data_IF_578777695976
#
_entry.id   IF_578777695976
#
_cell.length_a   1.000
_cell.length_b   1.000
_cell.length_c   1.000
_cell.angle_alpha   90.00
_cell.angle_beta   90.00
_cell.angle_gamma   90.00
#
_symmetry.space_group_name_H-M   'P 1'
#
loop_
_entity.id
_entity.type
_entity.pdbx_description
1 polymer ?
#
# COMPACT_ATOMS: atom_id res chain seq x y z
N UNK A 1 3.00 3.92 4.70
CA UNK A 1 2.90 5.15 5.55
C UNK A 1 1.10 4.45 5.92
N UNK A 2 1.27 5.19 7.33
CA UNK A 2 -0.17 4.83 8.29
C UNK A 2 -0.37 5.78 8.83
N UNK A 3 -2.00 5.91 9.63
CA UNK A 3 -2.53 6.76 9.92
C UNK A 3 -4.62 7.35 9.39
N UNK A 4 -4.77 6.67 8.44
CA UNK A 4 -5.77 7.34 7.52
C UNK A 4 -7.09 6.04 8.09
N UNK A 5 -6.81 5.37 8.75
CA UNK A 5 -8.28 4.71 9.39
C UNK A 5 -8.76 5.52 10.36
N UNK A 6 -8.03 6.51 11.57
CA UNK A 6 -8.25 7.21 11.95
C UNK A 6 -8.41 8.40 11.82
N UNK A 7 -8.30 9.08 10.34
CA UNK A 7 -8.91 9.93 9.44
C UNK A 7 -10.38 10.01 9.70
N UNK A 8 -10.59 8.57 9.09
CA UNK A 8 -11.83 7.99 8.42
C UNK A 8 -13.07 8.04 9.68
N UNK A 9 -12.16 7.37 10.80
CA UNK A 9 -13.16 6.23 12.04
C UNK A 9 -13.15 7.58 12.93
N UNK A 10 -12.58 9.02 12.72
CA UNK A 10 -12.85 10.33 13.68
C UNK A 10 -13.76 11.05 13.22
N UNK A 11 -13.69 11.23 11.20
CA UNK A 11 -14.88 11.96 10.53
C UNK A 11 -16.62 11.18 10.93
N UNK A 12 -16.43 10.28 11.09
CA UNK A 12 -17.82 8.93 11.13
C UNK A 12 -18.08 9.28 12.46
N UNK A 13 -17.41 9.32 13.51
CA UNK A 13 -17.75 9.35 14.99
C UNK A 13 -18.61 10.79 15.12
N UNK A 14 -17.54 12.00 14.56
CA UNK A 14 -17.78 13.06 14.66
C UNK A 14 -19.18 13.43 14.32
N UNK A 15 -19.66 13.00 12.82
CA UNK A 15 -21.00 13.08 12.26
C UNK A 15 -21.91 12.65 12.94
N UNK A 16 -21.68 11.48 14.13
CA UNK A 16 -23.23 10.95 14.67
C UNK A 16 -23.12 11.53 16.12
N UNK A 17 -22.08 12.20 16.64
CA UNK A 17 -21.54 12.94 17.81
C UNK A 17 -22.31 14.08 17.71
N UNK A 18 -21.62 14.60 16.65
CA UNK A 18 -22.05 16.53 16.52
C UNK A 18 -22.68 16.83 15.24
N UNK A 19 -23.50 16.03 14.55
CA UNK A 19 -24.00 16.38 13.65
C UNK A 19 -24.61 18.17 13.44
N UNK A 20 -24.84 18.47 14.66
CA UNK A 20 -24.95 19.93 14.17
C UNK A 20 -23.91 20.99 14.05
N UNK A 21 -22.52 20.20 13.68
CA UNK A 21 -21.15 21.02 13.04
C UNK A 21 -21.54 20.66 11.51
N UNK A 22 -22.14 19.42 11.00
CA UNK A 22 -22.16 19.59 9.69
C UNK A 22 -23.36 20.47 9.27
N UNK A 23 -24.21 20.35 10.08
CA UNK A 23 -26.04 21.55 9.20
C UNK A 23 -25.34 22.75 9.01
N UNK A 24 -24.44 23.35 9.56
CA UNK A 24 -23.88 24.53 9.29
C UNK A 24 -22.63 24.89 8.41
N UNK A 25 -22.16 24.11 7.93
CA UNK A 25 -20.97 24.01 7.62
C UNK A 25 -20.33 23.17 6.39
N UNK A 26 -19.89 23.72 5.05
CA UNK A 26 -19.49 22.57 4.27
C UNK A 26 -18.10 21.78 4.65
N UNK A 27 -18.21 20.59 5.13
CA UNK A 27 -17.26 20.12 5.10
C UNK A 27 -16.81 19.34 3.92
N UNK A 28 -15.86 19.18 3.42
CA UNK A 28 -15.14 18.41 2.39
C UNK A 28 -15.13 16.77 3.11
N UNK A 29 -16.13 15.83 2.13
CA UNK A 29 -16.15 14.72 2.72
C UNK A 29 -14.06 13.86 2.38
N UNK A 30 -14.42 13.12 3.32
CA UNK A 30 -12.76 11.92 3.31
C UNK A 30 -13.60 10.79 2.91
N UNK A 31 -14.51 10.24 2.89
CA UNK A 31 -14.43 8.73 2.93
C UNK A 31 -14.52 8.24 1.27
N UNK A 32 -13.84 8.87 0.04
CA UNK A 32 -13.37 8.97 -1.23
C UNK A 32 -11.81 8.40 -0.88
N UNK A 33 -11.41 8.50 0.19
CA UNK A 33 -9.99 7.77 0.07
C UNK A 33 -10.05 6.40 -0.36
N UNK A 34 -10.30 5.46 -0.03
CA UNK A 34 -10.14 3.78 -0.25
C UNK A 34 -10.34 4.08 -1.83
N UNK A 35 -11.84 4.26 -1.95
CA UNK A 35 -11.71 4.11 -3.86
C UNK A 35 -10.59 5.04 -4.46
N UNK A 36 -10.04 6.14 -4.06
CA UNK A 36 -8.96 6.54 -5.15
C UNK A 36 -7.64 6.20 -4.56
N UNK A 37 -7.39 5.34 -3.56
CA UNK A 37 -6.29 4.58 -3.35
C UNK A 37 -6.52 3.20 -4.05
N UNK A 38 -7.51 2.37 -4.48
CA UNK A 38 -7.52 1.34 -5.14
C UNK A 38 -7.46 1.87 -6.43
N UNK A 39 -8.27 2.81 -6.95
CA UNK A 39 -7.87 3.37 -8.40
C UNK A 39 -6.50 3.42 -8.69
N UNK A 40 -5.81 4.26 -8.07
CA UNK A 40 -4.25 4.25 -8.31
C UNK A 40 -3.64 3.03 -8.25
N UNK A 41 -4.01 2.20 -7.15
CA UNK A 41 -3.18 0.48 -7.32
C UNK A 41 -3.37 0.36 -8.57
N UNK A 42 -4.83 -0.23 -8.89
CA UNK A 42 -5.07 -0.43 -10.31
C UNK A 42 -4.38 0.01 -11.48
N UNK A 43 -3.97 1.46 -11.46
CA UNK A 43 -3.70 2.66 -12.49
C UNK A 43 -1.78 1.81 -12.36
N UNK A 44 -1.48 0.98 -11.60
CA UNK A 44 -0.10 1.00 -11.62
C UNK A 44 0.53 -1.07 -11.84
N UNK A 45 -1.05 -1.78 -12.56
CA UNK A 45 -1.08 -2.97 -13.02
C UNK A 45 -0.08 -2.78 -14.20
N UNK A 46 0.85 -4.01 -14.19
CA UNK A 46 1.78 -4.51 -15.02
C UNK A 46 1.18 -4.49 -16.86
N UNK A 47 1.64 -4.33 -17.77
CA UNK A 47 1.41 -3.47 -19.33
C UNK A 47 0.63 -4.85 -19.15
N UNK A 48 -0.30 -4.88 -20.47
CA UNK A 48 -1.48 -6.00 -20.79
C UNK A 48 -2.64 -6.48 -19.99
N UNK A 49 -3.03 -6.15 -18.68
CA UNK A 49 -3.90 -6.32 -17.54
C UNK A 49 -5.13 -6.04 -17.68
N UNK A 50 -6.37 -5.90 -17.79
CA UNK A 50 -7.07 -4.93 -18.12
C UNK A 50 -8.32 -4.89 -16.72
N UNK A 51 -7.99 -6.26 -15.91
CA UNK A 51 -8.72 -6.21 -14.95
C UNK A 51 -7.77 -6.52 -13.86
N UNK A 52 -7.48 -5.89 -13.21
CA UNK A 52 -6.10 -6.16 -12.66
C UNK A 52 -6.35 -6.63 -11.04
N UNK A 53 -6.22 -8.16 -10.15
CA UNK A 53 -5.99 -8.27 -8.87
C UNK A 53 -5.36 -7.84 -8.10
N UNK A 54 -5.81 -7.44 -7.19
CA UNK A 54 -5.71 -6.24 -6.21
C UNK A 54 -5.34 -7.02 -4.87
N UNK A 55 -4.44 -7.00 -4.16
CA UNK A 55 -4.49 -7.44 -2.53
C UNK A 55 -3.45 -6.82 -1.71
N UNK A 56 -3.89 -6.71 -0.48
CA UNK A 56 -3.41 -6.07 0.52
C UNK A 56 -2.20 -7.28 1.17
N UNK A 57 -1.56 -7.11 1.84
CA UNK A 57 -0.09 -7.98 1.80
C UNK A 57 0.08 -7.69 3.64
N UNK A 58 -0.38 -8.29 3.96
CA UNK A 58 -0.22 -7.90 5.94
C UNK A 58 0.78 -8.39 6.53
N UNK A 59 1.41 -8.09 7.71
CA UNK A 59 2.36 -9.43 8.29
C UNK A 59 1.69 -10.17 9.31
N UNK A 60 -0.07 -10.04 9.43
CA UNK A 60 -0.85 -10.46 10.46
C UNK A 60 -1.05 -9.78 11.81
N UNK A 61 -1.75 -10.73 12.54
CA UNK A 61 -2.47 -9.94 13.84
C UNK A 61 -1.82 -9.55 14.81
N UNK A 62 -0.30 -9.69 15.00
CA UNK A 62 0.59 -9.23 15.90
C UNK A 62 1.05 -7.85 15.67
N UNK A 63 0.94 -7.67 14.51
CA UNK A 63 1.32 -5.90 14.27
C UNK A 63 -0.07 -4.91 14.45
N UNK A 64 1.15 -4.06 15.35
CA UNK A 64 -0.03 -2.84 15.77
C UNK A 64 -1.00 -2.26 14.80
N UNK A 65 -0.56 -1.96 13.75
CA UNK A 65 -1.44 -1.67 12.36
C UNK A 65 -2.32 -2.64 11.90
N UNK A 66 -2.20 -3.38 12.31
CA UNK A 66 -3.13 -4.94 11.69
C UNK A 66 -4.69 -4.45 11.48
N UNK A 67 -5.21 -3.60 12.36
CA UNK A 67 -6.53 -2.94 12.39
C UNK A 67 -6.66 -2.00 10.93
N UNK A 68 -5.74 -1.27 10.89
CA UNK A 68 -5.88 -0.29 9.62
C UNK A 68 -5.95 -1.07 7.61
N UNK A 69 -4.60 -2.17 8.28
CA UNK A 69 -4.40 -3.17 6.94
C UNK A 69 -5.99 -4.40 6.60
N UNK A 70 -7.06 -4.72 7.74
CA UNK A 70 -8.03 -4.92 7.57
C UNK A 70 -9.28 -3.94 7.28
N UNK A 71 -8.65 -2.65 7.68
CA UNK A 71 -9.93 -1.83 7.30
C UNK A 71 -9.90 -1.18 5.73
N UNK A 72 -8.58 -0.83 5.65
CA UNK A 72 -8.44 -0.54 3.80
C UNK A 72 -9.06 -1.31 3.03
N UNK A 73 -8.61 -2.76 3.48
CA UNK A 73 -8.30 -4.42 2.69
C UNK A 73 -10.36 -4.29 2.43
N UNK A 74 -10.89 -4.08 3.34
CA UNK A 74 -12.38 -3.89 3.32
C UNK A 74 -12.87 -2.80 2.75
N UNK A 75 -12.53 -1.41 3.00
CA UNK A 75 -13.10 -0.06 2.44
C UNK A 75 -12.73 -0.67 0.84
N UNK A 76 -11.68 -1.24 0.47
CA UNK A 76 -11.64 -1.06 -0.97
C UNK A 76 -11.97 -2.05 -1.29
N UNK A 77 -12.52 -3.34 -0.89
CA UNK A 77 -13.33 -4.57 -1.27
C UNK A 77 -12.12 -5.75 -1.98
N UNK A 78 -11.07 -5.49 -1.53
CA UNK A 78 -9.77 -6.73 -1.97
C UNK A 78 -9.89 -7.40 -0.38
N UNK A 79 -8.81 -8.96 -1.55
CA UNK A 79 -8.27 -9.50 -0.42
C UNK A 79 -7.17 -8.94 0.74
N UNK A 80 -7.37 -9.43 2.10
CA UNK A 80 -6.35 -9.39 2.87
C UNK A 80 -5.42 -10.51 2.94
N UNK A 81 -4.31 -10.38 2.65
CA UNK A 81 -3.54 -11.66 2.62
C UNK A 81 -2.02 -11.98 3.11
N UNK A 82 -1.83 -13.09 3.63
CA UNK A 82 -0.91 -13.09 4.15
C UNK A 82 0.68 -13.94 3.63
N UNK A 83 1.93 -13.65 3.93
CA UNK A 83 2.99 -14.73 2.79
C UNK A 83 2.68 -15.96 2.64
N UNK A 84 2.24 -16.78 3.41
CA UNK A 84 1.74 -18.53 2.86
C UNK A 84 0.42 -18.36 1.91
N UNK A 85 -0.46 -17.48 1.73
CA UNK A 85 -1.47 -17.37 0.78
C UNK A 85 -0.70 -17.20 -0.25
N UNK A 86 -0.02 -16.22 -0.59
CA UNK A 86 0.75 -16.14 -2.19
C UNK A 86 1.77 -17.15 -2.42
N UNK A 87 1.75 -17.76 -3.60
CA UNK A 87 2.67 -18.37 -4.35
C UNK A 87 3.43 -17.79 -5.46
N UNK A 88 4.45 -17.65 -5.45
CA UNK A 88 4.99 -17.66 -6.43
C UNK A 88 5.40 -18.81 -7.60
N UNK A 89 5.26 -19.16 -9.26
CA UNK A 89 4.68 -20.35 -9.73
C UNK A 89 4.80 -20.09 -11.18
N UNK A 90 5.86 -20.27 -12.04
CA UNK A 90 5.88 -19.87 -13.47
C UNK A 90 6.35 -18.57 -13.74
N UNK A 91 6.84 -17.50 -13.19
CA UNK A 91 7.01 -16.03 -13.43
C UNK A 91 6.21 -15.06 -12.44
N UNK A 92 4.93 -15.89 -12.30
CA UNK A 92 3.70 -14.95 -11.98
C UNK A 92 3.62 -14.81 -10.18
N UNK A 93 2.70 -14.49 -9.42
CA UNK A 93 2.33 -14.21 -7.85
C UNK A 93 0.93 -15.02 -7.89
N UNK A 94 0.38 -16.21 -7.40
CA UNK A 94 -0.78 -16.25 -7.32
C UNK A 94 -1.27 -16.29 -5.98
N UNK A 95 -2.28 -15.97 -5.87
CA UNK A 95 -3.16 -16.25 -3.93
C UNK A 95 -4.05 -18.26 -4.28
N UNK A 96 -3.55 -18.57 -3.42
CA UNK A 96 -4.59 -19.78 -2.81
C UNK A 96 -5.82 -19.67 -2.51
N UNK A 97 -6.87 -19.84 -3.12
CA UNK A 97 -7.83 -19.91 -2.87
C UNK A 97 -8.17 -21.27 -2.94
N UNK A 98 -10.09 -21.24 -2.41
CA UNK A 98 -10.61 -22.99 -2.50
C UNK A 98 -10.75 -23.31 -3.95
N UNK A 99 -11.09 -22.42 -4.87
CA UNK A 99 -11.09 -22.57 -6.13
C UNK A 99 -9.65 -23.22 -6.60
N UNK A 100 -8.35 -22.70 -6.82
CA UNK A 100 -7.27 -22.56 -7.03
C UNK A 100 -6.81 -21.49 -7.01
N UNK A 101 -5.43 -21.49 -8.02
CA UNK A 101 -4.87 -20.16 -8.14
C UNK A 101 -5.52 -19.34 -8.58
N UNK A 102 -5.50 -18.11 -8.18
CA UNK A 102 -5.79 -16.76 -8.52
C UNK A 102 -4.59 -16.18 -9.19
N UNK A 103 -4.32 -15.38 -10.16
CA UNK A 103 -3.36 -14.37 -10.20
C UNK A 103 -3.50 -13.30 -9.65
N UNK A 104 -2.64 -12.81 -9.25
CA UNK A 104 -2.49 -11.42 -8.64
C UNK A 104 -1.56 -10.65 -9.16
N UNK A 105 -1.98 -9.01 -9.47
CA UNK A 105 -1.36 -8.51 -10.70
C UNK A 105 -0.39 -6.97 -9.64
N UNK A 106 -0.77 -6.81 -8.33
CA UNK A 106 -0.59 -5.29 -7.58
C UNK A 106 -0.90 -6.20 -6.70
N UNK A 107 0.00 -6.05 -5.62
CA UNK A 107 0.27 -6.02 -4.11
C UNK A 107 0.22 -4.68 -3.11
N UNK A 108 -0.58 -4.58 -2.91
CA UNK A 108 -0.27 -3.11 -1.86
C UNK A 108 0.26 -3.73 -0.74
N UNK A 109 1.61 -3.98 0.06
CA UNK A 109 2.55 -4.62 0.98
C UNK A 109 2.16 -3.24 2.14
N UNK A 110 2.05 -4.08 3.28
CA UNK A 110 2.16 -3.73 4.59
C UNK A 110 3.07 -4.09 5.45
N UNK A 111 4.35 -4.55 4.66
CA UNK A 111 5.40 -5.60 5.27
C UNK A 111 6.91 -4.69 4.53
N UNK A 112 7.63 -4.29 5.56
CA UNK A 112 8.36 -3.60 5.08
C UNK A 112 9.91 -4.68 4.28
N UNK A 113 10.76 -3.91 3.58
CA UNK A 113 11.47 -4.35 2.36
C UNK A 113 12.03 -5.95 2.78
N UNK A 114 12.73 -5.38 3.65
CA UNK A 114 13.72 -6.81 4.87
C UNK A 114 12.96 -7.97 4.96
N UNK A 115 11.29 -7.64 4.91
CA UNK A 115 10.49 -9.34 5.22
C UNK A 115 9.72 -9.70 4.07
N UNK A 116 9.78 -8.65 2.86
CA UNK A 116 9.11 -9.37 1.82
C UNK A 116 9.36 -10.46 1.22
N UNK A 117 11.16 -11.18 0.70
CA UNK A 117 11.13 -12.34 0.18
C UNK A 117 12.37 -13.01 1.00
N UNK A 118 12.07 -13.66 1.28
CA UNK A 118 13.56 -14.72 2.47
C UNK A 118 14.47 -15.12 1.26
N UNK A 119 14.18 -15.33 -0.50
CA UNK A 119 15.58 -15.40 -1.26
C UNK A 119 15.90 -14.29 -1.29
N UNK A 120 15.70 -12.84 -0.81
CA UNK A 120 16.45 -12.02 -1.61
C UNK A 120 17.26 -11.13 -0.37
N UNK A 121 15.78 -11.28 0.78
CA UNK A 121 16.48 -9.82 1.96
C UNK A 121 16.59 -10.89 3.23
N UNK A 122 15.69 -11.52 4.02
CA UNK A 122 16.14 -11.73 5.51
C UNK A 122 15.61 -13.17 5.17
N UNK A 123 16.78 -14.73 4.99
CA UNK A 123 16.20 -15.64 4.98
C UNK A 123 15.04 -16.47 6.20
N UNK A 124 15.25 -15.87 7.00
CA UNK A 124 14.86 -15.91 8.25
C UNK A 124 12.92 -15.49 8.41
N UNK A 125 12.69 -14.89 7.21
CA UNK A 125 11.22 -13.97 7.45
C UNK A 125 10.57 -14.76 7.14
N UNK A 126 9.61 -15.30 8.12
CA UNK A 126 8.53 -16.05 7.95
C UNK A 126 7.13 -15.52 7.45
N UNK A 127 6.90 -14.12 6.82
CA UNK A 127 5.69 -13.34 6.43
C UNK A 127 5.89 -12.79 5.18
N UNK A 128 7.28 -12.91 4.46
CA UNK A 128 7.57 -12.65 3.25
C UNK A 128 7.05 -13.68 1.90
N UNK A 129 7.22 -13.56 0.96
CA UNK A 129 6.88 -14.28 -0.23
C UNK A 129 8.00 -14.55 -0.63
N UNK A 130 8.41 -16.23 -0.34
CA UNK A 130 9.71 -17.00 -1.78
C UNK A 130 9.58 -16.23 -3.35
N UNK A 131 10.84 -15.51 -3.49
CA UNK A 131 10.76 -15.21 -4.83
C UNK A 131 10.32 -14.00 -5.76
N UNK A 132 9.00 -13.24 -4.52
CA UNK A 132 8.65 -12.27 -4.88
C UNK A 132 9.14 -11.33 -5.85
N UNK A 133 10.78 -10.79 -5.28
CA UNK A 133 11.45 -10.09 -5.91
C UNK A 133 11.47 -10.23 -7.54
N UNK A 134 12.12 -11.45 -7.59
CA UNK A 134 12.34 -11.96 -8.86
C UNK A 134 11.22 -11.69 -10.00
N UNK A 135 10.27 -12.10 -9.72
CA UNK A 135 8.60 -11.90 -10.24
C UNK A 135 8.42 -10.03 -10.66
N UNK A 136 8.84 -9.29 -9.29
CA UNK A 136 8.64 -8.33 -8.98
C UNK A 136 9.37 -7.44 -10.72
N UNK A 137 10.78 -7.30 -10.23
CA UNK A 137 11.94 -7.64 -11.02
C UNK A 137 11.95 -7.46 -12.55
N UNK A 138 10.65 -8.98 -12.92
CA UNK A 138 10.39 -9.16 -14.54
C UNK A 138 9.22 -8.29 -14.71
N UNK A 139 8.78 -7.53 -14.27
CA UNK A 139 7.50 -6.41 -14.00
C UNK A 139 6.41 -7.49 -14.12
N UNK A 140 6.11 -8.72 -13.58
CA UNK A 140 4.96 -9.40 -13.86
C UNK A 140 3.64 -9.61 -12.49
N UNK A 141 4.56 -8.53 -11.28
CA UNK A 141 3.87 -7.73 -10.42
C UNK A 141 3.83 -6.48 -10.25
N UNK A 142 3.54 -5.53 -9.45
CA UNK A 142 3.75 -4.25 -8.86
C UNK A 142 3.34 -4.26 -7.43
N UNK A 143 4.50 -4.02 -6.65
CA UNK A 143 4.43 -3.89 -4.92
C UNK A 143 4.20 -2.59 -4.84
N UNK A 144 3.30 -2.32 -4.39
CA UNK A 144 2.91 -0.84 -3.67
C UNK A 144 3.12 -0.53 -2.10
N UNK A 145 3.87 0.27 -1.98
CA UNK A 145 4.78 1.28 -2.35
C UNK A 145 5.91 0.72 -3.04
N UNK A 146 6.76 0.83 -3.67
CA UNK A 146 7.73 -0.12 -4.25
C UNK A 146 8.63 -0.43 -3.02
N UNK A 147 9.54 -1.51 -4.07
CA UNK A 147 10.97 -1.71 -2.61
C UNK A 147 12.13 -0.93 -2.52
N UNK A 148 12.57 -0.21 -1.65
CA UNK A 148 13.50 0.77 -1.35
C UNK A 148 13.52 2.09 -1.20
N UNK A 149 11.96 2.91 -1.68
CA UNK A 149 11.53 4.04 -1.14
C UNK A 149 12.02 4.39 -0.30
N UNK A 150 12.73 3.68 1.07
CA UNK A 150 13.17 4.66 2.11
C UNK A 150 14.34 5.56 1.99
N UNK A 151 14.88 5.11 0.89
CA UNK A 151 16.30 5.93 1.06
C UNK A 151 15.81 7.42 0.55
N UNK A 152 14.28 7.66 -0.06
CA UNK A 152 13.98 9.32 -0.49
C UNK A 152 13.08 9.99 1.10
N UNK A 153 13.05 9.15 2.19
CA UNK A 153 12.36 9.49 3.38
C UNK A 153 13.39 9.39 4.50
N UNK A 154 14.77 9.25 3.61
CA UNK A 154 15.98 9.35 4.94
C UNK A 154 16.04 10.36 5.76
N UNK A 155 16.37 10.78 6.95
CA UNK A 155 16.60 12.08 7.92
C UNK A 155 17.91 12.72 6.80
N UNK A 156 18.87 11.99 6.87
CA UNK A 156 19.84 12.89 5.35
C UNK A 156 19.51 13.80 4.53
N UNK A 157 18.46 13.00 3.70
CA UNK A 157 18.10 13.27 2.37
C UNK A 157 16.78 14.31 2.37
N UNK A 158 16.27 14.32 3.64
CA UNK A 158 15.17 15.62 4.22
C UNK A 158 16.09 17.05 3.80
N UNK A 159 17.33 17.24 4.30
CA UNK A 159 18.27 18.34 3.69
C UNK A 159 17.99 19.08 2.97
N UNK A 160 17.64 17.88 1.68
CA UNK A 160 17.93 18.14 0.01
C UNK A 160 16.72 18.24 -0.96
N UNK A 161 15.36 18.00 0.44
CA UNK A 161 14.11 18.17 -0.67
C UNK A 161 13.80 19.24 -1.35
N UNK A 162 14.53 20.38 -1.21
CA UNK A 162 14.58 21.88 -2.23
C UNK A 162 15.35 21.79 -3.11
N UNK A 163 16.48 21.30 -2.93
CA UNK A 163 17.47 21.16 -4.16
C UNK A 163 16.78 19.78 -5.43
N UNK A 164 16.22 19.36 -4.28
CA UNK A 164 15.80 17.99 -5.59
C UNK A 164 14.36 18.67 -6.19
N UNK A 165 13.37 19.43 -5.49
CA UNK A 165 12.46 19.70 -6.38
C UNK A 165 12.47 21.17 -7.07
N UNK A 166 13.68 21.92 -6.85
CA UNK A 166 14.36 22.73 -7.85
C UNK A 166 15.24 22.05 -9.01
N UNK A 167 15.85 20.58 -9.04
CA UNK A 167 16.33 19.56 -10.13
C UNK A 167 15.42 18.94 -10.99
N UNK A 168 14.29 18.92 -10.37
CA UNK A 168 13.20 18.10 -11.20
C UNK A 168 12.37 19.12 -11.86
N UNK A 169 11.73 19.73 -11.07
CA UNK A 169 10.38 20.82 -11.28
C UNK A 169 11.05 22.10 -11.87
N UNK A 170 12.14 22.56 -12.06
CA UNK A 170 12.45 23.94 -11.96
C UNK A 170 12.12 24.81 -11.25
N UNK A 171 11.05 24.41 -10.04
CA UNK A 171 10.76 25.51 -9.32
C UNK A 171 11.20 25.48 -8.04
N UNK A 172 10.20 26.47 -6.95
CA UNK A 172 10.94 26.67 -5.75
C UNK A 172 9.68 26.15 -4.97
N UNK A 173 10.60 25.78 -3.64
CA UNK A 173 9.34 24.55 -2.84
C UNK A 173 8.14 25.43 -2.55
N UNK A 174 6.73 25.50 -2.46
CA UNK A 174 5.71 25.99 -1.73
C UNK A 174 5.78 25.73 -0.57
N UNK A 175 6.04 24.75 0.30
CA UNK A 175 5.94 24.23 1.32
C UNK A 175 7.69 24.08 1.70
N UNK A 176 8.09 25.29 3.00
CA UNK A 176 9.40 25.07 3.51
C UNK A 176 9.54 23.66 4.17
N UNK A 177 11.04 23.18 4.14
CA UNK A 177 11.58 22.32 4.67
C UNK A 177 11.89 22.64 6.18
N UNK A 178 11.38 21.79 6.94
CA UNK A 178 11.86 21.77 8.57
C UNK A 178 13.33 22.30 9.28
#
# INVERSE_FOLDING_TARGET
>A
PSGVSYVLENREVMKRVLPELFLGNTVAPVEEYPEALLESLIATAPPGVDNPVVVVLTPGIYNSAYFEHCFLAQQMGVELVQGPDLVVQGDFVYMKTTRGLEKVDVIYRRIDDTFLDPLTFNPDSMIGVPGLMDVHRKGNVTLANAPGTGVADDKAIYAYVPEIIKYYLNEDPILSNV
#
